data_IF_222237684173
#
_entry.id   IF_222237684173
#
_cell.length_a   1.000
_cell.length_b   1.000
_cell.length_c   1.000
_cell.angle_alpha   90.00
_cell.angle_beta   90.00
_cell.angle_gamma   90.00
#
_symmetry.space_group_name_H-M   'P 1'
#
loop_
_entity.id
_entity.type
_entity.pdbx_description
1 polymer ?
#
# COMPACT_ATOMS: atom_id res chain seq x y z
N UNK A 1 8.83 -31.81 -33.95
CA UNK A 1 7.84 -32.01 -32.59
C UNK A 1 7.86 -31.36 -31.54
N UNK A 2 8.84 -31.86 -30.81
CA UNK A 2 8.72 -31.62 -29.24
C UNK A 2 9.04 -29.78 -28.97
N UNK A 3 9.65 -29.53 -29.79
CA UNK A 3 9.73 -27.56 -29.55
C UNK A 3 8.58 -26.63 -29.90
N UNK A 4 7.50 -27.48 -30.31
CA UNK A 4 6.17 -26.82 -30.06
C UNK A 4 5.18 -27.01 -29.34
N UNK A 5 5.43 -27.81 -28.54
CA UNK A 5 4.45 -28.50 -26.88
C UNK A 5 5.78 -27.47 -26.23
N UNK A 6 6.98 -27.84 -25.74
CA UNK A 6 7.70 -26.86 -25.45
C UNK A 6 7.40 -25.45 -25.32
N UNK A 7 7.56 -24.81 -26.30
CA UNK A 7 7.14 -23.33 -26.68
C UNK A 7 5.63 -23.26 -26.14
N UNK A 8 4.87 -23.76 -26.61
CA UNK A 8 3.21 -23.68 -26.09
C UNK A 8 2.75 -23.50 -24.99
N UNK A 9 3.78 -24.19 -23.54
CA UNK A 9 3.79 -24.77 -22.63
C UNK A 9 4.38 -23.35 -22.22
N UNK A 10 5.59 -23.08 -22.30
CA UNK A 10 6.22 -21.84 -22.22
C UNK A 10 5.34 -20.83 -22.39
N UNK A 11 4.36 -20.46 -23.31
CA UNK A 11 4.06 -19.61 -23.62
C UNK A 11 2.59 -19.37 -22.85
N UNK A 12 1.88 -20.82 -22.16
CA UNK A 12 1.16 -20.88 -21.50
C UNK A 12 1.31 -20.19 -20.17
N UNK A 13 2.41 -20.92 -19.23
CA UNK A 13 2.69 -20.29 -18.13
C UNK A 13 2.98 -18.47 -18.19
N UNK A 14 3.73 -17.75 -19.28
CA UNK A 14 4.07 -16.41 -19.38
C UNK A 14 2.47 -15.80 -19.32
N UNK A 15 1.61 -16.55 -19.95
CA UNK A 15 0.18 -15.53 -20.02
C UNK A 15 -0.59 -15.60 -18.73
N UNK A 16 -0.15 -17.17 -17.95
CA UNK A 16 -0.79 -17.19 -16.70
C UNK A 16 -0.08 -16.52 -15.99
N UNK A 17 1.13 -16.21 -15.85
CA UNK A 17 1.73 -15.04 -15.19
C UNK A 17 2.07 -13.33 -15.21
N UNK A 18 1.13 -13.93 -16.13
CA UNK A 18 1.01 -11.75 -17.08
C UNK A 18 -0.34 -11.47 -16.24
N UNK A 19 -1.48 -12.14 -16.12
CA UNK A 19 -2.46 -12.20 -15.26
C UNK A 19 -2.81 -12.24 -14.29
N UNK A 20 -1.58 -13.23 -13.25
CA UNK A 20 -1.48 -13.33 -12.12
C UNK A 20 -0.94 -11.58 -11.32
N UNK A 21 -0.04 -10.85 -11.83
CA UNK A 21 0.68 -10.11 -11.83
C UNK A 21 -0.58 -9.17 -12.00
N UNK A 22 -1.18 -9.08 -13.25
CA UNK A 22 -2.12 -8.09 -13.07
C UNK A 22 -3.19 -7.90 -12.48
N UNK A 23 -3.84 -9.16 -11.85
CA UNK A 23 -4.90 -9.25 -10.79
C UNK A 23 -4.34 -8.74 -9.16
N UNK A 24 -2.86 -9.34 -9.02
CA UNK A 24 -2.14 -8.74 -8.09
C UNK A 24 -1.72 -7.08 -7.77
N UNK A 25 -1.55 -6.43 -8.94
CA UNK A 25 -1.37 -5.06 -9.52
C UNK A 25 -2.92 -4.29 -8.82
N UNK A 26 -4.13 -4.87 -9.64
CA UNK A 26 -5.17 -4.28 -8.91
C UNK A 26 -5.47 -3.94 -7.66
N UNK A 27 -5.46 -5.54 -6.95
CA UNK A 27 -5.93 -5.54 -6.02
C UNK A 27 -4.50 -4.60 -4.66
N UNK A 28 -3.36 -4.46 -5.34
CA UNK A 28 -2.46 -3.82 -4.60
C UNK A 28 -2.73 -2.21 -5.15
N UNK A 29 -3.18 -2.05 -6.22
CA UNK A 29 -3.35 -0.41 -6.45
C UNK A 29 -4.44 0.21 -5.77
N UNK A 30 -5.23 -1.07 -5.18
CA UNK A 30 -6.85 -0.34 -4.18
C UNK A 30 -5.97 -0.05 -2.92
N UNK A 31 -4.63 -0.72 -2.41
CA UNK A 31 -4.22 -0.14 -1.30
C UNK A 31 -3.68 0.59 -1.35
N UNK A 32 -2.71 1.16 -2.47
CA UNK A 32 -1.70 2.32 -2.58
C UNK A 32 -2.57 4.12 -2.24
N UNK A 33 -2.99 4.85 -1.75
CA UNK A 33 -3.16 5.76 -1.28
C UNK A 33 -2.69 6.50 -2.85
N UNK A 34 -4.57 6.96 -3.65
CA UNK A 34 -4.39 7.50 -4.61
C UNK A 34 -3.99 9.03 -4.00
N UNK A 35 -2.85 9.10 -5.16
CA UNK A 35 -1.64 10.67 -4.80
C UNK A 35 -2.34 11.70 -5.08
N UNK A 36 -3.64 11.88 -4.56
CA UNK A 36 -3.98 13.08 -4.43
C UNK A 36 -3.29 14.30 -5.29
N UNK A 37 -3.02 14.48 -6.73
CA UNK A 37 -2.51 15.55 -7.46
C UNK A 37 -2.02 16.72 -5.80
N UNK A 38 -1.40 17.16 -5.47
CA UNK A 38 -1.37 18.30 -4.70
C UNK A 38 -1.48 19.29 -5.20
N UNK A 39 -2.95 19.80 -4.44
CA UNK A 39 -3.40 21.85 -4.73
C UNK A 39 -2.22 22.10 -4.92
N UNK A 40 -2.71 22.98 -5.43
CA UNK A 40 -0.78 24.36 -4.86
C UNK A 40 -1.57 24.61 -3.91
N UNK A 41 -0.44 24.87 -2.87
CA UNK A 41 -0.64 25.01 -1.11
C UNK A 41 -0.80 23.86 -0.34
N UNK A 42 -0.46 22.38 -1.03
CA UNK A 42 -0.15 21.11 -0.14
C UNK A 42 0.84 21.03 0.44
N UNK A 43 0.74 20.98 1.73
CA UNK A 43 1.77 20.84 2.41
C UNK A 43 2.82 19.86 2.31
N UNK A 44 3.65 19.60 2.03
CA UNK A 44 4.91 18.64 1.65
C UNK A 44 5.70 17.95 2.46
N UNK A 45 5.73 18.62 3.59
CA UNK A 45 6.45 18.49 4.57
C UNK A 45 6.36 17.76 5.80
N UNK A 46 5.36 16.63 5.78
CA UNK A 46 5.47 15.30 6.96
C UNK A 46 6.97 14.97 6.93
N UNK A 47 7.40 14.59 8.01
CA UNK A 47 8.71 13.57 7.66
C UNK A 47 8.40 12.22 7.53
N UNK A 48 7.20 12.02 8.07
CA UNK A 48 6.68 10.40 8.01
C UNK A 48 5.25 10.50 7.24
N UNK A 49 5.14 9.44 6.41
CA UNK A 49 3.47 8.75 6.80
C UNK A 49 3.40 7.66 6.89
N UNK A 50 2.25 7.64 7.65
CA UNK A 50 2.39 6.05 8.14
C UNK A 50 0.54 5.91 7.94
N UNK A 51 0.70 4.54 6.51
CA UNK A 51 -1.04 4.62 6.11
C UNK A 51 -1.60 3.18 7.61
N UNK A 52 -2.96 2.91 7.42
CA UNK A 52 -3.42 1.74 7.98
C UNK A 52 -2.87 1.71 9.68
N UNK A 53 -2.81 2.58 10.83
CA UNK A 53 -2.47 2.64 11.84
C UNK A 53 -3.44 3.01 12.70
N UNK A 54 -3.47 2.07 14.11
CA UNK A 54 -4.37 2.30 15.47
C UNK A 54 -3.60 2.90 16.39
N UNK A 55 -3.81 4.14 16.99
CA UNK A 55 -3.12 4.30 18.29
C UNK A 55 -4.31 4.00 19.67
N UNK A 56 -3.42 3.30 20.32
CA UNK A 56 -4.12 3.00 21.34
C UNK A 56 -3.25 3.15 23.13
N UNK A 57 -4.05 4.27 23.68
CA UNK A 57 -3.87 4.83 24.50
C UNK A 57 -3.85 4.05 25.47
N UNK A 58 -2.83 3.67 26.69
CA UNK A 58 -2.79 2.64 27.66
C UNK A 58 -2.98 3.22 28.90
N UNK A 59 -3.22 3.23 29.93
CA UNK A 59 -2.95 3.65 31.04
C UNK A 59 -2.88 2.38 32.23
N UNK A 60 -1.66 2.03 32.36
CA UNK A 60 -1.29 0.95 33.60
C UNK A 60 -1.48 -0.48 32.41
N UNK A 61 -2.40 -1.45 32.81
CA UNK A 61 -3.38 -2.46 32.13
C UNK A 61 -4.52 -1.66 31.58
N UNK A 62 -5.00 -1.08 31.73
CA UNK A 62 -6.33 -0.67 30.67
C UNK A 62 -6.44 0.35 29.36
N UNK A 63 -6.76 -0.28 28.27
CA UNK A 63 -7.02 0.46 27.66
C UNK A 63 -8.06 1.82 27.45
N UNK A 64 -7.44 2.96 27.52
CA UNK A 64 -8.58 4.11 27.48
C UNK A 64 -9.00 4.67 26.64
N UNK A 65 -8.46 4.51 25.32
CA UNK A 65 -8.91 4.52 23.94
C UNK A 65 -8.26 3.97 22.58
N UNK A 66 -8.51 3.86 21.87
CA UNK A 66 -8.22 3.56 20.38
C UNK A 66 -9.32 4.12 19.72
N UNK A 67 -8.05 4.73 18.34
CA UNK A 67 -8.22 5.40 17.32
C UNK A 67 -7.72 4.63 15.97
N UNK A 68 -8.75 3.91 15.24
CA UNK A 68 -7.97 3.67 13.92
C UNK A 68 -8.37 4.53 12.89
N UNK A 69 -7.16 4.88 12.07
CA UNK A 69 -7.23 5.98 10.81
C UNK A 69 -6.42 5.39 10.21
N UNK A 70 -6.88 6.13 9.12
CA UNK A 70 -6.11 5.67 7.27
C UNK A 70 -4.66 6.02 7.25
N UNK A 71 -4.90 7.92 7.66
CA UNK A 71 -3.22 8.52 7.31
C UNK A 71 -2.56 9.03 8.72
N UNK A 72 -1.81 8.92 9.47
CA UNK A 72 -1.34 9.29 10.45
C UNK A 72 -0.10 10.67 9.70
N UNK A 73 0.30 11.58 10.35
CA UNK A 73 1.30 12.35 10.21
C UNK A 73 1.54 13.21 11.29
N UNK A 74 3.07 13.08 11.77
CA UNK A 74 3.95 13.13 12.56
C UNK A 74 4.74 14.76 12.08
N UNK A 75 4.42 15.57 12.87
CA UNK A 75 5.16 17.10 12.92
C UNK A 75 5.98 17.02 14.03
N UNK A 76 7.21 16.84 13.83
CA UNK A 76 8.42 17.38 14.79
C UNK A 76 8.63 19.04 14.83
N UNK A 77 8.46 19.92 15.80
CA UNK A 77 8.88 20.94 15.57
C UNK A 77 9.90 21.06 16.39
N UNK A 78 11.21 21.63 15.90
CA UNK A 78 12.49 22.20 16.77
C UNK A 78 11.87 23.10 17.32
N UNK A 79 12.42 23.18 18.85
CA UNK A 79 12.13 24.58 19.96
C UNK A 79 12.91 25.85 19.53
#
# INVERSE_FOLDING_TARGET
MWQRWVRGGLLAVSVMLACFLAYLLVINSATAPTQTSAMPGSMDKADAKVSQFAFTHTKGNTIQWQVQAQEARVFERDK
#
